data_IF_679225480043
#
_entry.id   IF_679225480043
#
_cell.length_a   1.000
_cell.length_b   1.000
_cell.length_c   1.000
_cell.angle_alpha   90.00
_cell.angle_beta   90.00
_cell.angle_gamma   90.00
#
_symmetry.space_group_name_H-M   'P 1'
#
loop_
_entity.id
_entity.type
_entity.pdbx_description
1 polymer ?
#
# COMPACT_ATOMS: atom_id res chain seq x y z
N UNK A 1 6.19 -16.04 4.37
CA UNK A 1 5.50 -17.45 4.83
C UNK A 1 4.30 -17.17 5.94
N UNK A 2 4.19 -16.47 7.11
CA UNK A 2 3.13 -16.15 8.32
C UNK A 2 1.85 -15.40 7.60
N UNK A 3 2.13 -14.43 6.31
CA UNK A 3 0.63 -14.17 5.38
C UNK A 3 -0.03 -15.58 5.35
N UNK A 4 0.82 -16.34 4.33
CA UNK A 4 -0.32 -17.61 3.97
C UNK A 4 -0.39 -18.54 4.74
N UNK A 5 0.29 -18.87 5.99
CA UNK A 5 0.00 -19.49 7.60
C UNK A 5 -1.64 -18.75 7.74
N UNK A 6 -1.40 -17.48 7.68
CA UNK A 6 -2.87 -17.01 8.67
C UNK A 6 -3.56 -17.07 7.15
N UNK A 7 -4.03 -17.59 6.12
CA UNK A 7 -4.95 -17.88 4.62
C UNK A 7 -4.80 -16.56 3.66
N UNK A 8 -4.13 -16.00 3.90
CA UNK A 8 -3.86 -14.71 3.22
C UNK A 8 -3.51 -14.92 1.77
N UNK A 9 -3.95 -14.41 0.77
CA UNK A 9 -3.37 -14.57 -0.45
C UNK A 9 -2.14 -13.99 -1.41
N UNK A 10 -2.71 -12.82 -1.14
CA UNK A 10 -1.77 -11.43 -1.43
C UNK A 10 -1.08 -10.80 -0.15
N UNK A 11 0.00 -10.08 -0.57
CA UNK A 11 0.18 -9.17 0.47
C UNK A 11 0.31 -7.91 0.00
N UNK A 12 -0.31 -6.93 0.13
CA UNK A 12 -1.21 -5.68 -0.16
C UNK A 12 1.10 -4.88 -0.23
N UNK A 13 0.64 -3.94 -0.85
CA UNK A 13 1.97 -2.76 -0.07
C UNK A 13 3.24 -3.86 -0.85
N UNK A 14 3.22 -4.81 -1.12
CA UNK A 14 4.52 -6.31 -1.56
C UNK A 14 5.17 -5.91 -2.68
N UNK A 15 4.83 -4.82 -4.10
CA UNK A 15 5.07 -4.91 -5.23
C UNK A 15 5.25 -6.52 -5.98
N UNK A 16 4.23 -7.13 -5.93
CA UNK A 16 4.24 -8.64 -6.05
C UNK A 16 5.34 -9.13 -5.24
N UNK A 17 5.74 -9.20 -4.21
CA UNK A 17 6.41 -9.88 -3.50
C UNK A 17 6.50 -11.52 -3.25
N UNK A 18 4.52 -11.48 -3.25
CA UNK A 18 4.16 -12.63 -2.74
C UNK A 18 4.00 -13.64 -4.19
N UNK A 19 4.39 -12.86 -5.14
CA UNK A 19 4.20 -13.75 -6.37
C UNK A 19 5.43 -14.10 -7.59
N UNK A 20 6.80 -13.51 -6.77
CA UNK A 20 7.93 -13.63 -7.77
C UNK A 20 9.21 -14.13 -6.20
N UNK A 21 10.55 -14.26 -6.84
CA UNK A 21 11.45 -14.74 -6.66
C UNK A 21 12.07 -13.49 -5.80
N UNK A 22 13.20 -13.41 -4.57
CA UNK A 22 13.44 -12.68 -3.97
C UNK A 22 14.44 -11.28 -5.18
N UNK A 23 15.30 -12.46 -5.54
CA UNK A 23 16.15 -11.29 -6.83
C UNK A 23 15.70 -10.69 -7.97
N UNK A 24 14.29 -11.59 -8.95
CA UNK A 24 13.89 -10.63 -9.52
C UNK A 24 12.80 -9.78 -9.34
N UNK A 25 12.40 -10.00 -7.77
CA UNK A 25 11.63 -8.92 -7.67
C UNK A 25 12.24 -7.46 -7.16
N UNK A 26 13.53 -7.67 -6.35
CA UNK A 26 14.44 -6.39 -6.04
C UNK A 26 14.53 -5.57 -7.14
N UNK A 27 14.96 -6.26 -8.35
CA UNK A 27 15.10 -5.77 -9.91
C UNK A 27 14.25 -5.22 -10.13
N UNK A 28 12.79 -5.67 -10.24
CA UNK A 28 11.25 -5.14 -10.66
C UNK A 28 11.30 -4.07 -9.63
N UNK A 29 11.10 -3.87 -8.23
CA UNK A 29 11.32 -2.74 -7.09
C UNK A 29 11.94 -1.44 -7.69
N UNK A 30 13.44 -1.85 -7.61
CA UNK A 30 14.63 -0.85 -8.36
C UNK A 30 13.99 -0.18 -9.75
N UNK A 31 13.53 -1.11 -10.52
CA UNK A 31 13.08 -0.35 -11.80
C UNK A 31 11.68 0.72 -11.82
N UNK A 32 10.83 -0.19 -11.00
CA UNK A 32 9.54 0.15 -10.58
C UNK A 32 10.05 2.29 -9.95
N UNK A 33 11.21 2.03 -9.39
CA UNK A 33 11.25 3.19 -8.60
C UNK A 33 11.74 4.53 -9.93
N UNK A 34 12.04 4.71 -10.84
CA UNK A 34 12.66 5.14 -11.94
C UNK A 34 11.68 5.49 -13.07
N UNK A 35 11.24 6.61 -13.40
CA UNK A 35 10.21 6.96 -14.47
C UNK A 35 10.60 6.00 -16.12
N UNK A 36 12.81 6.08 -15.59
CA UNK A 36 13.00 5.96 -17.43
C UNK A 36 12.97 4.12 -17.61
N UNK A 37 12.87 3.45 -16.74
CA UNK A 37 13.07 1.84 -16.31
C UNK A 37 11.63 1.64 -15.76
N UNK A 38 10.60 1.62 -15.30
CA UNK A 38 8.94 1.68 -15.19
C UNK A 38 8.44 1.05 -16.06
N UNK A 39 8.02 -0.11 -16.25
CA UNK A 39 7.30 -0.74 -17.18
C UNK A 39 5.96 0.31 -17.20
N UNK A 40 5.56 0.21 -18.69
CA UNK A 40 4.34 0.84 -19.45
C UNK A 40 3.39 0.48 -18.93
N UNK A 41 2.87 -0.88 -18.22
CA UNK A 41 1.87 -1.08 -17.48
C UNK A 41 1.59 -0.55 -15.78
N UNK A 42 2.85 -0.54 -15.42
CA UNK A 42 2.84 0.30 -14.50
C UNK A 42 3.11 1.37 -13.84
N UNK A 43 2.67 2.10 -12.62
CA UNK A 43 3.34 3.38 -11.88
C UNK A 43 4.29 3.57 -11.43
N UNK A 44 5.05 4.65 -11.73
CA UNK A 44 6.25 4.92 -10.82
C UNK A 44 5.84 4.65 -8.96
N UNK A 45 6.80 4.06 -8.54
CA UNK A 45 6.70 3.51 -7.32
C UNK A 45 8.06 3.45 -6.40
N UNK A 46 7.43 3.75 -5.01
CA UNK A 46 8.94 3.23 -4.16
C UNK A 46 8.08 2.32 -3.23
N UNK A 47 8.88 1.40 -3.06
CA UNK A 47 8.40 0.33 -2.03
C UNK A 47 9.40 0.21 -0.41
N UNK A 48 8.60 0.23 0.63
CA UNK A 48 9.68 0.27 1.86
C UNK A 48 9.37 -0.88 3.10
N UNK A 49 10.38 -0.91 3.33
CA UNK A 49 10.04 -2.13 4.67
C UNK A 49 9.70 -1.11 5.54
N UNK A 50 9.19 -1.59 6.64
CA UNK A 50 9.20 -0.98 8.12
C UNK A 50 9.75 -1.92 9.10
N UNK A 51 10.52 -1.45 9.44
CA UNK A 51 11.80 -2.34 10.21
C UNK A 51 12.02 -2.07 11.75
N UNK A 52 11.76 -2.93 12.87
CA UNK A 52 12.32 -2.60 13.71
C UNK A 52 13.62 -2.38 13.94
N UNK A 53 13.96 -1.08 14.87
CA UNK A 53 15.05 -0.79 15.06
C UNK A 53 15.84 -1.44 16.21
N UNK A 54 15.63 -2.22 16.89
CA UNK A 54 16.03 -3.11 18.06
C UNK A 54 16.51 -4.25 17.93
N UNK A 55 15.85 -5.26 17.05
CA UNK A 55 15.92 -6.23 16.54
C UNK A 55 15.93 -6.98 15.08
N UNK A 56 15.67 -5.86 14.42
CA UNK A 56 16.53 -5.50 12.61
C UNK A 56 14.86 -6.45 11.82
N UNK A 57 13.84 -7.05 12.51
CA UNK A 57 12.63 -7.31 12.52
C UNK A 57 11.81 -6.60 11.69
N UNK A 58 11.50 -7.78 10.21
CA UNK A 58 10.65 -6.72 8.88
C UNK A 58 9.44 -6.39 9.99
N UNK A 59 8.56 -5.48 9.84
CA UNK A 59 7.28 -6.01 10.64
C UNK A 59 6.16 -5.49 9.67
N UNK A 60 6.42 -4.75 8.06
CA UNK A 60 5.36 -4.76 7.99
C UNK A 60 5.94 -4.57 6.01
N UNK A 61 5.35 -3.95 4.57
CA UNK A 61 5.73 -3.14 3.43
C UNK A 61 4.78 -2.17 3.90
N UNK A 62 5.35 -1.36 2.44
CA UNK A 62 4.15 0.00 2.56
C UNK A 62 4.23 0.57 0.92
N UNK A 63 4.42 0.59 -0.36
CA UNK A 63 4.12 0.79 -1.29
C UNK A 63 3.69 1.92 -2.01
N UNK A 64 4.05 3.15 -2.35
CA UNK A 64 3.75 4.56 -2.29
C UNK A 64 3.80 4.36 -4.18
N UNK A 65 2.69 4.88 -5.00
CA UNK A 65 2.68 4.96 -6.18
C UNK A 65 2.88 6.36 -6.10
N UNK A 66 3.51 7.27 -6.81
CA UNK A 66 3.95 8.46 -7.31
C UNK A 66 2.96 9.76 -8.37
N UNK A 67 1.62 8.69 -9.11
CA UNK A 67 1.08 9.12 -9.69
C UNK A 67 0.12 7.81 -9.81
N UNK A 68 -1.41 8.14 -10.15
CA UNK A 68 -1.96 6.76 -10.61
C UNK A 68 -2.31 6.94 -12.14
N UNK A 69 -1.54 6.92 -12.46
CA UNK A 69 -1.40 6.34 -13.99
C UNK A 69 -1.87 5.48 -15.23
N UNK A 70 -2.32 4.76 -14.28
CA UNK A 70 -2.78 3.40 -14.90
C UNK A 70 -4.31 2.44 -14.27
N UNK A 71 -4.95 2.32 -15.09
CA UNK A 71 -6.80 2.59 -14.67
C UNK A 71 -7.00 1.69 -13.63
N UNK A 72 -6.16 0.66 -13.42
CA UNK A 72 -6.81 -0.04 -12.05
C UNK A 72 -6.23 0.71 -10.31
N UNK A 73 -5.12 1.27 -10.93
CA UNK A 73 -4.82 2.23 -9.82
C UNK A 73 -5.80 3.84 -9.45
N UNK A 74 -6.18 4.15 -10.79
CA UNK A 74 -6.81 4.95 -10.53
C UNK A 74 -8.76 4.99 -9.99
N UNK A 75 -9.13 3.62 -10.35
CA UNK A 75 -10.53 3.09 -10.14
C UNK A 75 -10.12 2.61 -8.42
N UNK A 76 -9.27 1.84 -7.94
CA UNK A 76 -9.16 0.89 -6.98
C UNK A 76 -7.97 0.70 -6.27
N UNK A 77 -6.96 0.75 -6.36
CA UNK A 77 -5.39 0.79 -5.71
C UNK A 77 -5.42 1.76 -5.19
N UNK A 78 -5.46 3.13 -5.60
CA UNK A 78 -4.88 4.06 -5.04
C UNK A 78 -3.40 4.54 -4.77
N UNK A 79 -2.82 5.15 -4.41
CA UNK A 79 -1.34 5.61 -4.08
C UNK A 79 -0.79 4.71 -3.23
N UNK A 80 -0.96 4.05 -2.41
CA UNK A 80 -1.40 3.32 -0.95
C UNK A 80 -1.35 2.12 -1.19
N UNK A 81 -0.65 0.89 -0.93
CA UNK A 81 -0.87 -0.12 -0.64
C UNK A 81 0.01 -0.49 0.65
N UNK A 82 -0.37 -0.87 1.85
CA UNK A 82 0.08 -1.32 2.57
C UNK A 82 0.14 -3.01 2.86
N UNK A 83 0.82 -3.81 3.80
CA UNK A 83 0.24 -4.67 4.75
C UNK A 83 1.64 -5.21 6.40
N UNK A 84 0.75 -5.32 7.34
CA UNK A 84 1.68 -5.66 8.45
C UNK A 84 1.66 -6.91 8.72
N UNK A 85 2.97 -7.27 8.90
CA UNK A 85 3.28 -9.06 9.40
C UNK A 85 1.96 -9.33 10.45
N UNK A 86 1.33 -10.61 10.28
CA UNK A 86 0.36 -11.00 10.94
C UNK A 86 0.48 -11.02 12.85
N UNK A 87 2.05 -11.42 13.02
CA UNK A 87 2.49 -11.60 14.78
C UNK A 87 2.56 -10.43 14.83
N UNK A 88 2.36 -8.89 14.20
CA UNK A 88 3.03 -7.82 14.84
C UNK A 88 1.61 -6.87 14.36
N UNK A 89 0.90 -7.12 14.23
CA UNK A 89 -0.51 -6.47 14.09
C UNK A 89 -1.04 -6.19 15.32
N UNK A 90 -2.01 -5.13 15.33
CA UNK A 90 -2.79 -4.74 16.50
C UNK A 90 -1.83 -3.67 17.64
N UNK A 91 -0.70 -3.89 17.02
CA UNK A 91 0.32 -2.70 17.49
C UNK A 91 0.78 -1.18 17.40
N UNK A 92 -0.26 -0.60 16.15
CA UNK A 92 -0.59 0.54 15.64
C UNK A 92 0.50 0.58 14.45
N UNK A 93 1.62 -0.29 14.34
CA UNK A 93 2.56 -0.37 12.96
C UNK A 93 1.49 0.12 11.75
N UNK A 94 0.54 -0.46 11.16
CA UNK A 94 0.35 0.57 9.82
C UNK A 94 0.44 1.48 9.87
N UNK A 95 -0.60 2.41 10.95
CA UNK A 95 -0.90 4.14 11.51
C UNK A 95 0.99 4.55 11.39
N UNK A 96 1.33 4.04 12.04
CA UNK A 96 3.02 4.85 12.02
C UNK A 96 3.32 5.03 10.39
N UNK A 97 3.34 3.66 9.67
CA UNK A 97 3.68 3.13 8.66
C UNK A 97 2.72 4.41 7.39
N UNK A 98 1.46 4.07 7.41
CA UNK A 98 0.69 5.46 6.34
C UNK A 98 0.91 6.75 6.94
N UNK A 99 1.67 7.55 8.17
CA UNK A 99 1.82 8.65 8.28
C UNK A 99 2.77 9.20 7.72
N UNK A 100 4.08 8.27 7.54
CA UNK A 100 5.35 8.23 6.77
C UNK A 100 5.29 8.08 5.73
N UNK A 101 4.48 7.25 5.42
CA UNK A 101 4.07 7.43 3.89
C UNK A 101 2.79 8.85 3.45
N UNK A 102 2.22 9.38 3.71
CA UNK A 102 1.56 10.49 3.71
C UNK A 102 2.70 11.81 3.75
N UNK A 103 3.79 11.54 4.48
CA UNK A 103 4.32 12.98 4.52
C UNK A 103 5.58 13.05 3.42
N UNK A 104 6.11 11.35 2.97
CA UNK A 104 6.74 11.14 1.57
C UNK A 104 5.37 11.51 0.35
N UNK A 105 4.59 11.26 0.56
CA UNK A 105 3.30 11.95 -0.65
C UNK A 105 3.73 13.32 -0.60
N UNK A 106 3.49 14.31 0.37
CA UNK A 106 3.48 15.70 0.46
C UNK A 106 4.85 15.82 -0.42
N UNK A 107 5.68 15.68 -0.10
CA UNK A 107 6.96 15.76 -0.18
C UNK A 107 7.42 15.17 -2.08
N UNK A 108 6.48 14.38 -2.35
CA UNK A 108 6.38 13.85 -4.15
C UNK A 108 5.18 14.87 -4.39
N UNK A 109 4.61 15.85 -3.89
CA UNK A 109 3.62 17.26 -4.48
C UNK A 109 2.28 16.15 -4.79
N UNK A 110 1.73 15.38 -3.91
CA UNK A 110 0.97 15.04 -3.85
C UNK A 110 -0.15 15.68 -3.19
N UNK A 111 -1.30 16.14 -3.48
CA UNK A 111 -2.15 16.99 -2.82
C UNK A 111 -2.68 16.41 -2.01
N UNK A 112 -3.80 15.16 -2.75
CA UNK A 112 -4.60 14.04 -1.92
C UNK A 112 -4.45 12.49 -2.06
N UNK A 113 -3.96 11.53 -1.23
CA UNK A 113 -3.46 10.56 -1.59
C UNK A 113 -4.97 9.90 -1.53
N UNK A 114 -5.05 8.36 -2.27
CA UNK A 114 -5.94 7.76 -2.14
C UNK A 114 -5.63 6.66 -2.06
N UNK A 115 -7.12 5.42 -1.28
CA UNK A 115 -6.93 4.74 -0.87
C UNK A 115 -7.95 3.55 -1.55
N UNK A 116 -8.17 2.51 -1.60
CA UNK A 116 -8.94 1.47 -1.61
C UNK A 116 -8.74 0.31 -0.53
N UNK A 117 -9.88 -0.15 -0.04
CA UNK A 117 -10.05 -0.94 0.92
C UNK A 117 -10.92 -1.91 1.03
N UNK A 118 -11.60 -3.15 1.05
CA UNK A 118 -12.51 -3.69 1.35
C UNK A 118 -13.34 -3.51 2.28
N UNK A 119 -14.77 -2.92 2.37
CA UNK A 119 -15.80 -2.90 2.98
C UNK A 119 -15.93 -3.60 4.46
N UNK A 120 -15.17 -5.11 4.27
CA UNK A 120 -15.34 -5.49 5.60
C UNK A 120 -13.66 -5.73 6.23
N UNK A 121 -12.86 -4.96 5.26
CA UNK A 121 -11.54 -4.86 6.53
C UNK A 121 -11.35 -3.95 7.41
N UNK A 122 -11.85 -3.76 7.95
CA UNK A 122 -12.43 -3.27 9.04
C UNK A 122 -11.16 -2.05 10.26
N UNK A 123 -9.61 -3.37 10.13
CA UNK A 123 -8.54 -2.91 11.13
C UNK A 123 -8.16 -1.57 9.41
N UNK A 124 -8.07 -1.66 7.89
CA UNK A 124 -7.79 -1.40 6.84
C UNK A 124 -8.47 0.30 7.31
N UNK A 125 -9.92 0.08 7.33
CA UNK A 125 -10.62 1.16 7.64
C UNK A 125 -10.29 2.15 8.97
N UNK A 126 -10.06 1.56 9.86
CA UNK A 126 -9.58 2.24 11.26
C UNK A 126 -8.11 2.73 10.85
N UNK A 127 -7.16 2.10 10.01
CA UNK A 127 -5.78 2.91 10.07
C UNK A 127 -5.90 4.13 9.09
N UNK A 128 -6.92 3.87 7.91
CA UNK A 128 -6.89 5.31 7.30
C UNK A 128 -7.59 6.21 7.61
N UNK A 129 -8.60 5.92 8.41
CA UNK A 129 -9.27 7.19 9.43
C UNK A 129 -8.61 7.88 10.19
N UNK A 130 -8.14 6.89 10.64
CA UNK A 130 -7.12 7.76 11.92
C UNK A 130 -5.82 8.23 11.85
N UNK A 131 -5.70 7.98 9.91
CA UNK A 131 -4.64 8.92 9.38
C UNK A 131 -5.22 10.20 8.63
N UNK A 132 -6.58 10.68 9.63
CA UNK A 132 -7.26 11.86 8.40
C UNK A 132 -8.17 11.12 7.02
N UNK A 133 -8.25 10.11 6.44
CA UNK A 133 -8.67 9.09 5.43
C UNK A 133 -10.79 9.46 5.45
N UNK A 134 -11.12 10.34 4.19
CA UNK A 134 -12.88 11.02 4.58
C UNK A 134 -12.75 9.43 3.43
N UNK A 135 -14.37 9.04 3.36
CA UNK A 135 -14.62 8.24 2.03
C UNK A 135 -14.93 8.87 1.34
N UNK A 136 -14.54 8.86 0.21
CA UNK A 136 -15.23 9.56 -1.17
C UNK A 136 -16.35 9.03 -2.00
N UNK A 137 -15.95 7.41 -1.94
CA UNK A 137 -16.79 6.36 -2.99
C UNK A 137 -17.17 5.05 -2.46
N UNK A 138 -18.24 4.37 -2.67
CA UNK A 138 -18.47 2.81 -2.13
C UNK A 138 -18.71 2.51 -3.13
N UNK A 139 -17.98 1.39 -4.00
CA UNK A 139 -18.42 0.55 -5.27
C UNK A 139 -18.14 -1.19 -5.13
N UNK A 140 -18.47 -2.17 -6.42
CA UNK A 140 -17.91 -3.04 -6.40
C UNK A 140 -16.81 -3.02 -6.59
N UNK A 141 -15.38 -3.70 -5.93
CA UNK A 141 -14.73 -4.43 -6.34
C UNK A 141 -14.67 -5.43 -7.64
N UNK A 142 -13.40 -5.16 -8.78
CA UNK A 142 -13.80 -6.65 -9.78
C UNK A 142 -14.19 -8.67 -9.38
N UNK A 143 -14.13 -8.52 -8.10
CA UNK A 143 -14.93 -10.01 -7.74
C UNK A 143 -16.76 -9.64 -7.34
N UNK A 144 -16.82 -8.29 -6.98
CA UNK A 144 -18.23 -8.01 -7.08
C UNK A 144 -17.98 -7.62 -5.07
N UNK A 145 -17.17 -7.87 -4.31
CA UNK A 145 -17.37 -7.37 -3.59
C UNK A 145 -17.58 -5.79 -2.70
N UNK A 146 -17.91 -5.35 -1.80
CA UNK A 146 -18.34 -3.98 -1.68
C UNK A 146 -16.73 -3.39 -1.02
N UNK A 147 -15.99 -2.23 -1.68
CA UNK A 147 -14.93 -1.51 -1.52
C UNK A 147 -15.40 0.01 -1.31
N UNK A 148 -14.11 0.66 -0.29
CA UNK A 148 -14.81 1.90 -0.04
C UNK A 148 -13.30 2.56 -1.14
N UNK A 149 -12.96 3.64 -1.20
CA UNK A 149 -12.61 4.76 -1.63
C UNK A 149 -12.25 5.79 -0.81
N UNK A 150 -11.24 5.80 -0.34
CA UNK A 150 -10.87 7.25 0.78
C UNK A 150 -9.87 8.37 -0.26
N UNK A 151 -9.78 9.39 0.30
CA UNK A 151 -9.20 10.29 0.20
C UNK A 151 -8.39 10.91 1.58
N UNK A 152 -7.27 11.44 1.72
CA UNK A 152 -6.38 11.97 2.72
C UNK A 152 -6.02 13.27 1.89
N UNK A 153 -6.16 14.32 2.59
CA UNK A 153 -5.51 15.39 1.97
C UNK A 153 -4.23 15.56 2.99
N UNK A 154 -3.35 16.14 2.24
CA UNK A 154 -1.65 15.49 2.56
C UNK A 154 -0.96 16.73 2.28
N UNK A 155 -1.55 18.35 1.82
CA UNK A 155 -1.17 19.48 2.09
C UNK A 155 -2.23 20.31 2.15
#
# INVERSE_FOLDING_TARGET
QEFFDCGETVINGSALFDQMEFDPWLINVDRNHDPNTVREDWAVATTFFAVRKSDGKILGMIDVRHALTVPFLQEYGGHIGYAVRPSERRKGYATAMLRLALQYCADLGIDAVHLGCYADNLPSIRTIERCGGIRIEEKPYADGKPMYIYAIPVR
#
